data_IF_729263734092
#
_entry.id   IF_729263734092
#
_cell.length_a   1.000
_cell.length_b   1.000
_cell.length_c   1.000
_cell.angle_alpha   90.00
_cell.angle_beta   90.00
_cell.angle_gamma   90.00
#
_symmetry.space_group_name_H-M   'P 1'
#
loop_
_entity.id
_entity.type
_entity.pdbx_description
1 polymer ?
#
# COMPACT_ATOMS: atom_id res chain seq x y z
N UNK A 1 -9.51 -3.53 27.18
CA UNK A 1 -8.24 -3.76 26.56
C UNK A 1 -7.48 -2.58 27.10
N UNK A 2 -6.56 -2.98 27.85
CA UNK A 2 -5.08 -2.34 27.94
C UNK A 2 -4.49 -1.49 26.82
N UNK A 3 -5.18 -0.52 26.48
CA UNK A 3 -3.98 0.14 25.08
C UNK A 3 -2.52 -0.12 25.51
N UNK A 4 -1.68 -0.63 24.45
CA UNK A 4 -0.28 -0.93 24.50
C UNK A 4 -0.02 0.81 23.70
N UNK A 5 0.39 1.43 23.96
CA UNK A 5 1.55 2.23 23.52
C UNK A 5 2.59 1.97 22.98
N UNK A 6 2.46 2.23 21.92
CA UNK A 6 4.20 1.98 21.08
C UNK A 6 4.59 3.12 20.35
N UNK A 7 6.16 2.96 20.63
CA UNK A 7 6.73 3.97 19.80
C UNK A 7 7.01 3.69 18.33
N UNK A 8 7.06 3.90 17.30
CA UNK A 8 6.70 3.54 15.99
C UNK A 8 6.93 4.44 14.91
N UNK A 9 7.10 4.03 13.67
CA UNK A 9 6.93 5.23 12.39
C UNK A 9 5.83 4.91 11.85
N UNK A 10 5.74 6.05 10.46
CA UNK A 10 4.38 5.90 9.87
C UNK A 10 3.92 4.58 9.10
N UNK A 11 5.15 3.91 8.53
CA UNK A 11 5.07 3.06 8.04
C UNK A 11 5.04 1.91 8.84
N UNK A 12 5.16 1.60 10.01
CA UNK A 12 5.02 0.15 10.90
C UNK A 12 3.27 1.01 11.11
N UNK A 13 3.03 1.91 11.45
CA UNK A 13 1.63 2.45 12.27
C UNK A 13 0.49 1.61 11.09
N UNK A 14 1.07 2.04 9.27
CA UNK A 14 0.77 1.37 8.68
C UNK A 14 0.07 -0.35 8.14
N UNK A 15 1.16 -0.23 8.61
CA UNK A 15 1.35 -2.16 8.64
C UNK A 15 0.27 -2.66 9.82
N UNK A 16 0.62 -1.79 11.10
CA UNK A 16 -0.04 -2.37 12.12
C UNK A 16 -1.92 -2.40 11.89
N UNK A 17 -2.14 -1.53 11.50
CA UNK A 17 -3.58 -1.30 10.99
C UNK A 17 -3.68 -1.86 10.04
N UNK A 18 -3.16 -2.37 8.83
CA UNK A 18 -4.01 -2.97 7.82
C UNK A 18 -3.62 -4.78 8.81
N UNK A 19 -2.88 -5.15 9.70
CA UNK A 19 -3.16 -6.35 10.78
C UNK A 19 -4.85 -5.93 11.19
N UNK A 20 -4.65 -5.24 12.01
CA UNK A 20 -5.80 -5.01 12.76
C UNK A 20 -7.41 -4.88 11.73
N UNK A 21 -7.20 -4.33 10.62
CA UNK A 21 -8.43 -4.46 9.55
C UNK A 21 -8.51 -6.01 9.02
N UNK A 22 -7.67 -6.58 9.35
CA UNK A 22 -7.39 -8.50 8.91
C UNK A 22 -7.02 -8.47 7.63
N UNK A 23 -6.39 -7.72 7.28
CA UNK A 23 -5.39 -8.36 5.92
C UNK A 23 -4.91 -9.56 6.40
N UNK A 24 -4.84 -10.25 4.84
CA UNK A 24 -4.99 -11.86 5.04
C UNK A 24 -4.02 -11.88 3.66
N UNK A 25 -3.58 -10.76 3.01
CA UNK A 25 -2.61 -10.61 1.58
C UNK A 25 -1.74 -9.79 0.93
N UNK A 26 -0.53 -10.19 1.59
CA UNK A 26 -0.11 -9.01 1.16
C UNK A 26 0.97 -9.12 -0.26
N UNK A 27 1.35 -8.37 -1.06
CA UNK A 27 2.20 -8.86 -2.40
C UNK A 27 2.76 -7.04 -2.79
N UNK A 28 4.45 -7.42 -2.51
CA UNK A 28 4.97 -6.18 -3.09
C UNK A 28 6.32 -6.31 -3.50
N UNK A 29 6.69 -5.10 -3.96
CA UNK A 29 8.65 -5.53 -4.37
C UNK A 29 9.12 -4.12 -3.47
N UNK A 30 10.42 -4.43 -2.85
CA UNK A 30 11.00 -3.58 -2.18
C UNK A 30 11.29 -2.62 -2.59
N UNK A 31 10.99 -1.05 -2.12
CA UNK A 31 11.25 0.06 -2.71
C UNK A 31 11.35 1.11 -1.53
N UNK A 32 12.03 1.86 -1.55
CA UNK A 32 12.43 3.16 -0.60
C UNK A 32 11.89 4.31 -0.90
N UNK A 33 10.72 5.11 0.25
CA UNK A 33 11.08 4.66 1.54
C UNK A 33 9.43 3.27 2.04
N UNK A 34 9.18 2.68 1.46
CA UNK A 34 7.96 2.16 1.97
C UNK A 34 8.11 0.61 2.42
N UNK A 35 10.14 0.50 2.53
CA UNK A 35 10.44 -1.08 2.79
C UNK A 35 10.01 -1.62 4.40
N UNK A 36 10.09 -0.64 5.02
CA UNK A 36 9.26 -0.78 6.39
C UNK A 36 7.99 -1.26 6.50
N UNK A 37 6.86 -0.97 5.74
CA UNK A 37 5.65 -1.67 5.51
C UNK A 37 5.89 -3.29 5.15
N UNK A 38 6.73 -3.61 4.44
CA UNK A 38 6.73 -5.00 3.79
C UNK A 38 7.82 -5.50 4.98
N UNK A 39 9.14 -5.08 5.52
CA UNK A 39 8.87 -5.67 6.53
C UNK A 39 8.50 -6.44 8.31
N UNK A 40 8.01 -5.38 8.60
CA UNK A 40 6.38 -5.31 9.50
C UNK A 40 5.79 -6.49 8.95
N UNK A 41 5.10 -6.49 7.89
CA UNK A 41 4.31 -7.49 7.12
C UNK A 41 4.63 -8.99 6.87
N UNK A 42 6.48 -8.82 6.89
CA UNK A 42 6.78 -10.50 6.43
C UNK A 42 6.54 -10.95 7.54
N UNK A 43 7.10 -10.46 8.73
CA UNK A 43 6.99 -10.96 10.25
C UNK A 43 5.36 -11.24 10.66
N UNK A 44 4.78 -10.06 11.14
CA UNK A 44 3.29 -10.35 11.46
C UNK A 44 2.99 -11.19 10.78
N UNK A 45 2.69 -11.05 9.45
CA UNK A 45 1.38 -11.14 8.86
C UNK A 45 1.31 -13.11 9.12
N UNK A 46 1.73 -14.15 8.81
CA UNK A 46 1.80 -15.15 8.83
C UNK A 46 1.71 -15.48 10.44
N UNK A 47 2.19 -14.29 11.13
CA UNK A 47 1.64 -15.31 12.39
C UNK A 47 -0.05 -14.98 13.04
N UNK A 48 -0.93 -14.03 12.15
CA UNK A 48 -2.12 -14.45 12.00
C UNK A 48 -2.58 -14.84 10.77
N UNK A 49 -2.16 -15.70 10.32
CA UNK A 49 -2.71 -16.74 9.47
C UNK A 49 -2.91 -15.65 7.32
N UNK A 50 -2.48 -14.89 7.59
CA UNK A 50 -1.90 -14.58 5.98
C UNK A 50 -0.53 -14.71 5.49
N UNK A 51 -0.84 -14.14 4.07
CA UNK A 51 0.60 -14.38 2.96
C UNK A 51 0.97 -13.54 3.01
N UNK A 52 2.24 -13.51 2.87
CA UNK A 52 3.58 -12.38 2.55
C UNK A 52 3.84 -12.99 1.39
N UNK A 53 3.88 -12.15 -0.24
CA UNK A 53 4.78 -12.00 -1.29
C UNK A 53 5.89 -11.39 -1.69
N UNK A 54 6.85 -11.72 -1.25
CA UNK A 54 7.73 -10.84 -2.68
C UNK A 54 7.44 -11.00 -3.76
N UNK A 55 7.38 -10.23 -4.68
CA UNK A 55 7.35 -10.53 -6.06
C UNK A 55 8.91 -9.77 -7.23
N UNK A 56 8.67 -9.96 -8.23
CA UNK A 56 9.94 -9.40 -8.73
C UNK A 56 9.87 -8.15 -9.39
N UNK A 57 8.71 -7.29 -9.05
CA UNK A 57 8.34 -6.23 -9.44
C UNK A 57 7.39 -5.76 -9.23
N UNK A 58 6.65 -4.60 -9.58
CA UNK A 58 5.58 -3.72 -9.18
C UNK A 58 4.33 -4.10 -9.85
N UNK A 59 4.22 -4.41 -11.32
CA UNK A 59 3.42 -5.44 -12.10
C UNK A 59 2.57 -6.14 -11.38
N UNK A 60 3.96 -6.93 -11.15
CA UNK A 60 3.62 -8.61 -10.60
C UNK A 60 3.07 -8.39 -9.43
N UNK A 61 3.28 -7.00 -8.43
CA UNK A 61 2.95 -6.87 -6.86
C UNK A 61 1.53 -6.54 -7.00
N UNK A 62 1.19 -5.80 -7.74
CA UNK A 62 -0.14 -5.31 -8.05
C UNK A 62 -1.36 -6.71 -8.86
N UNK A 63 -0.82 -7.29 -9.79
CA UNK A 63 -1.70 -8.23 -10.60
C UNK A 63 -1.90 -9.08 -9.04
N UNK A 64 -0.68 -10.20 -8.45
CA UNK A 64 -1.34 -10.86 -7.00
C UNK A 64 -2.39 -10.50 -6.38
N UNK A 65 -2.04 -9.10 -5.78
CA UNK A 65 -3.27 -8.11 -5.16
C UNK A 65 -4.26 -8.79 -5.83
N UNK A 66 -4.84 -8.25 -6.88
CA UNK A 66 -6.12 -8.08 -7.70
C UNK A 66 -6.47 -10.01 -7.51
N UNK A 67 -5.54 -10.66 -8.14
CA UNK A 67 -5.95 -11.97 -7.82
C UNK A 67 -6.57 -12.54 -6.45
N UNK A 68 -5.52 -12.18 -5.21
CA UNK A 68 -5.98 -12.78 -3.99
C UNK A 68 -7.44 -11.69 -3.31
N UNK A 69 -7.60 -10.78 -3.99
CA UNK A 69 -8.86 -10.19 -3.91
C UNK A 69 -10.35 -10.84 -4.48
N UNK A 70 -9.84 -11.15 -5.51
CA UNK A 70 -11.02 -12.20 -6.07
C UNK A 70 -10.86 -13.54 -5.71
N UNK A 71 -10.23 -13.84 -4.82
CA UNK A 71 -10.50 -15.18 -4.30
C UNK A 71 -10.66 -14.66 -2.86
N UNK A 72 -11.77 -13.71 -2.58
CA UNK A 72 -12.42 -13.00 -1.05
C UNK A 72 -11.17 -12.81 -0.13
N UNK A 73 -9.90 -12.34 -0.73
CA UNK A 73 -9.03 -12.08 0.69
C UNK A 73 -8.95 -10.09 0.65
N UNK A 74 -9.03 -9.80 1.84
CA UNK A 74 -7.99 -8.57 2.13
C UNK A 74 -6.91 -8.25 1.71
N UNK A 75 -6.67 -7.79 0.77
CA UNK A 75 -5.23 -7.53 0.41
C UNK A 75 -4.85 -6.11 -0.16
N UNK A 76 -3.41 -6.13 0.02
CA UNK A 76 -2.72 -4.87 0.14
C UNK A 76 -1.73 -4.52 -0.56
N UNK A 77 -1.14 -3.95 -1.27
CA UNK A 77 0.74 -3.55 -1.53
C UNK A 77 1.27 -2.21 -1.20
N UNK A 78 1.96 -1.92 -0.81
CA UNK A 78 2.83 -0.47 -0.66
C UNK A 78 4.22 -0.56 -1.69
N UNK A 79 4.06 0.71 -1.92
CA UNK A 79 5.37 1.25 -3.18
C UNK A 79 5.33 2.55 -2.84
N UNK A 80 6.46 3.01 -3.34
CA UNK A 80 6.28 4.73 -3.65
C UNK A 80 6.74 5.18 -5.18
N UNK A 81 6.44 6.50 -5.49
CA UNK A 81 6.74 7.49 -6.90
C UNK A 81 7.14 6.07 -7.77
N UNK A 82 7.76 5.31 -8.79
CA UNK A 82 8.19 5.08 -9.38
C UNK A 82 7.22 3.46 -9.66
N UNK A 83 7.38 3.09 -8.67
CA UNK A 83 6.87 1.69 -8.68
C UNK A 83 4.97 1.96 -8.34
N UNK A 84 4.67 3.61 -7.93
CA UNK A 84 3.33 3.64 -8.25
C UNK A 84 2.88 3.76 -10.12
N UNK A 85 3.80 4.22 -10.24
CA UNK A 85 3.72 4.22 -12.03
C UNK A 85 3.71 3.20 -12.54
N UNK A 86 3.94 1.77 -12.06
CA UNK A 86 3.67 1.06 -12.89
C UNK A 86 3.00 -0.06 -12.43
N UNK A 87 2.03 0.82 -11.43
CA UNK A 87 1.42 -0.01 -10.77
C UNK A 87 -0.40 0.65 -11.20
N UNK A 88 0.00 1.47 -12.57
CA UNK A 88 -1.34 2.27 -12.93
C UNK A 88 -1.89 1.40 -13.47
N UNK A 89 -1.32 0.61 -14.78
CA UNK A 89 -2.17 -0.24 -15.43
C UNK A 89 -3.32 -0.87 -15.40
N UNK A 90 -2.66 -1.67 -13.69
CA UNK A 90 -3.42 -2.89 -12.69
C UNK A 90 -4.59 -2.19 -11.78
N UNK A 91 -4.19 -0.70 -11.39
CA UNK A 91 -5.16 -0.20 -10.58
C UNK A 91 -6.73 0.25 -11.58
N UNK A 92 -6.00 0.69 -12.98
CA UNK A 92 -6.93 0.77 -13.84
C UNK A 92 -8.07 -0.32 -14.08
N UNK A 93 -7.31 -1.33 -14.17
CA UNK A 93 -8.15 -2.85 -14.38
C UNK A 93 -8.83 -3.10 -13.20
N UNK A 94 -7.98 -3.08 -11.75
CA UNK A 94 -8.95 -3.04 -10.56
C UNK A 94 -10.13 -2.45 -10.47
N UNK A 95 -10.07 -0.58 -11.26
CA UNK A 95 -11.46 -0.60 -11.11
C UNK A 95 -12.35 -0.27 -11.91
N UNK A 96 -11.83 -0.79 -13.15
CA UNK A 96 -13.05 -1.52 -14.13
C UNK A 96 -13.76 -3.19 -13.74
N UNK A 97 -12.87 -3.87 -12.99
CA UNK A 97 -13.01 -5.19 -12.64
C UNK A 97 -13.69 -4.57 -11.36
N UNK A 98 -13.94 -3.80 -10.50
CA UNK A 98 -14.65 -3.54 -9.26
C UNK A 98 -13.46 -4.56 -8.10
N UNK A 99 -13.07 -4.45 -8.14
CA UNK A 99 -11.66 -5.08 -7.19
C UNK A 99 -11.32 -4.15 -6.20
N UNK A 100 -11.43 -4.77 -4.76
CA UNK A 100 -11.31 -3.84 -3.43
C UNK A 100 -9.97 -4.10 -3.36
N UNK A 101 -8.75 -3.19 -3.21
CA UNK A 101 -8.03 -3.39 -2.53
C UNK A 101 -7.12 -2.41 -1.82
N UNK A 102 -6.00 -2.54 -1.06
CA UNK A 102 -5.83 -1.24 -0.35
C UNK A 102 -4.29 -1.01 -1.48
N UNK A 103 -3.78 0.12 -1.67
CA UNK A 103 -2.95 0.52 -2.28
C UNK A 103 -1.94 1.20 -1.37
N UNK A 104 -0.66 1.61 -0.50
CA UNK A 104 0.09 2.06 0.01
C UNK A 104 0.84 2.86 -0.90
N UNK A 105 0.97 4.20 -1.02
CA UNK A 105 2.20 5.08 -1.41
C UNK A 105 3.07 5.55 -0.59
N UNK A 106 4.46 5.48 -0.55
CA UNK A 106 5.08 6.03 0.28
C UNK A 106 5.56 7.09 -0.06
N UNK A 107 5.27 8.48 -0.44
CA UNK A 107 5.98 9.32 -1.14
C UNK A 107 7.44 9.75 -1.45
N UNK A 108 7.93 9.69 -2.33
CA UNK A 108 9.47 10.48 -2.47
C UNK A 108 9.16 11.45 -3.97
N UNK A 109 10.68 12.02 -3.70
CA UNK A 109 11.13 12.90 -4.78
C UNK A 109 11.07 11.86 -6.28
N UNK A 110 10.40 12.78 -7.00
CA UNK A 110 10.34 12.54 -8.22
C UNK A 110 10.78 13.27 -9.88
N UNK A 111 11.06 13.23 -10.68
CA UNK A 111 10.56 12.02 -11.49
C UNK A 111 11.41 10.98 -12.00
N UNK A 112 10.99 9.92 -12.68
CA UNK A 112 11.49 8.42 -12.58
C UNK A 112 12.23 8.34 -11.18
N UNK A 113 13.44 7.33 -10.72
CA UNK A 113 13.66 6.92 -9.54
C UNK A 113 14.29 8.00 -9.02
N UNK A 114 14.01 9.19 -9.54
CA UNK A 114 14.10 10.55 -8.38
C UNK A 114 15.12 10.42 -7.16
N UNK A 115 14.25 10.78 -6.07
CA UNK A 115 15.26 11.05 -4.67
C UNK A 115 14.48 9.97 -3.74
N UNK A 116 15.46 8.87 -3.42
CA UNK A 116 14.43 8.24 -2.87
C UNK A 116 14.09 8.68 -0.95
N UNK A 117 15.13 9.34 -0.57
CA UNK A 117 15.30 9.67 0.54
C UNK A 117 14.76 11.39 0.85
N UNK A 118 14.18 12.25 0.07
CA UNK A 118 13.58 13.00 -0.20
C UNK A 118 12.19 13.35 -0.16
N UNK A 119 11.76 14.17 0.98
CA UNK A 119 9.90 13.99 1.14
C UNK A 119 9.40 14.63 -0.27
N UNK A 120 8.10 14.67 -0.66
CA UNK A 120 7.65 15.02 -2.13
C UNK A 120 6.20 15.12 -1.52
N UNK A 121 5.28 14.99 -2.66
CA UNK A 121 3.85 15.14 -2.29
C UNK A 121 3.50 15.23 -4.06
N UNK A 122 4.35 15.03 -4.82
CA UNK A 122 4.29 14.67 -6.08
C UNK A 122 3.42 13.57 -6.72
N UNK A 123 2.83 12.85 -6.07
CA UNK A 123 2.46 11.44 -6.30
C UNK A 123 1.06 11.16 -5.90
N UNK A 124 0.50 12.62 -5.29
CA UNK A 124 -0.52 12.59 -5.05
C UNK A 124 -1.67 12.93 -6.66
N UNK A 125 -1.07 13.94 -7.56
CA UNK A 125 -1.29 14.08 -8.52
C UNK A 125 -1.58 12.73 -9.48
N UNK A 126 -0.12 11.78 -9.26
CA UNK A 126 -0.34 10.29 -9.72
C UNK A 126 -1.71 9.54 -9.17
N UNK A 127 -1.94 9.81 -8.06
CA UNK A 127 -2.93 9.27 -7.80
C UNK A 127 -4.43 9.64 -8.00
N UNK A 128 -4.52 10.60 -8.28
CA UNK A 128 -5.68 11.23 -8.98
C UNK A 128 -5.97 11.21 -10.39
N UNK A 129 -4.94 11.06 -11.22
CA UNK A 129 -5.02 10.99 -12.66
C UNK A 129 -4.04 10.16 -13.28
N UNK A 130 -3.40 9.40 -13.13
CA UNK A 130 -2.26 8.65 -13.14
C UNK A 130 -2.26 7.24 -14.20
N UNK A 131 -3.89 6.94 -13.85
CA UNK A 131 -4.06 5.86 -15.36
C UNK A 131 -4.89 6.83 -16.55
N UNK A 132 -5.18 6.55 -17.39
CA UNK A 132 -5.91 7.07 -19.14
C UNK A 132 -7.30 6.50 -18.70
N UNK A 133 -8.07 7.75 -19.22
CA UNK A 133 -9.70 7.58 -18.84
C UNK A 133 -10.25 8.29 -17.37
N UNK A 134 -11.36 7.93 -17.27
CA UNK A 134 -11.78 8.55 -16.23
C UNK A 134 -12.65 7.73 -15.39
N UNK A 135 -11.81 7.72 -13.93
CA UNK A 135 -12.28 6.70 -12.68
C UNK A 135 -11.90 7.68 -11.71
N UNK A 136 -12.84 6.78 -10.21
CA UNK A 136 -13.08 7.50 -8.94
C UNK A 136 -11.71 6.99 -8.29
N UNK A 137 -11.14 7.03 -7.52
CA UNK A 137 -10.19 6.57 -6.19
C UNK A 137 -10.56 7.31 -4.72
N UNK A 138 -10.58 6.38 -3.69
CA UNK A 138 -10.74 6.55 -2.74
C UNK A 138 -8.79 7.08 -2.22
N UNK A 139 -8.70 8.59 -1.72
CA UNK A 139 -7.32 8.34 -1.43
C UNK A 139 -7.41 9.35 -0.05
N UNK A 140 -6.46 8.80 0.61
CA UNK A 140 -6.43 9.06 1.96
C UNK A 140 -4.94 9.37 2.61
N UNK A 141 -4.88 10.39 3.35
CA UNK A 141 -3.44 11.15 3.53
C UNK A 141 -3.62 11.68 5.04
N UNK A 142 -2.55 10.75 5.50
CA UNK A 142 -2.26 10.98 7.53
C UNK A 142 -1.69 12.17 8.01
N UNK A 143 -2.07 12.90 8.84
CA UNK A 143 -1.79 13.90 9.57
C UNK A 143 -1.02 13.42 10.76
N UNK A 144 -0.57 12.16 10.95
CA UNK A 144 0.08 12.24 12.18
C UNK A 144 -0.11 10.06 12.15
N UNK A 145 0.81 9.81 13.22
CA UNK A 145 1.39 8.63 12.76
C UNK A 145 0.29 7.57 13.31
N UNK A 146 -0.51 8.42 14.63
CA UNK A 146 -1.86 7.78 15.08
C UNK A 146 -3.09 7.55 13.85
N UNK A 147 -3.26 8.47 13.34
CA UNK A 147 -3.77 8.76 12.36
C UNK A 147 -3.56 7.75 10.90
N UNK A 148 -2.33 7.47 11.06
CA UNK A 148 -1.95 6.65 9.63
C UNK A 148 -2.08 5.49 10.43
N UNK A 149 -2.23 4.60 10.99
CA UNK A 149 -3.04 3.60 11.89
C UNK A 149 -4.66 3.46 11.70
N UNK A 150 -4.88 4.55 11.87
CA UNK A 150 -6.66 5.04 11.59
C UNK A 150 -7.16 4.46 10.50
N UNK A 151 -6.41 5.92 9.22
CA UNK A 151 -6.92 5.52 8.12
C UNK A 151 -6.40 4.21 7.68
N UNK A 152 -5.46 3.29 7.87
CA UNK A 152 -5.42 2.49 6.98
C UNK A 152 -6.35 1.33 7.39
N UNK A 153 -6.75 1.57 8.99
CA UNK A 153 -7.93 0.94 9.49
C UNK A 153 -9.32 1.35 8.61
N UNK A 154 -9.84 2.44 8.13
CA UNK A 154 -10.50 3.05 6.99
C UNK A 154 -10.44 2.49 5.96
N UNK A 155 -8.97 2.29 4.93
CA UNK A 155 -9.32 1.66 3.82
C UNK A 155 -9.54 0.61 3.20
N UNK A 156 -9.92 -0.18 4.18
CA UNK A 156 -10.36 -1.26 4.08
C UNK A 156 -12.01 -2.15 4.86
#
# INVERSE_FOLDING_TARGET
MSGETLFVQGNEACARGALYAGLKFFAGYPITPSTEIAETLAELLPRVGGKFVQMEDELASMCAVCGASIAGLKSMTATSGPGFSLKQEAIGYAVMAEIPCVIVDSMRGGPSTGLPTEVSQGDVMQARWGCHGDHSIVALTASSIQDMFEITVEAF
#
